data_IF_904144407157
#
_entry.id   IF_904144407157
#
_cell.length_a   1.000
_cell.length_b   1.000
_cell.length_c   1.000
_cell.angle_alpha   90.00
_cell.angle_beta   90.00
_cell.angle_gamma   90.00
#
_symmetry.space_group_name_H-M   'P 1'
#
loop_
_entity.id
_entity.type
_entity.pdbx_description
1 polymer ?
#
# COMPACT_ATOMS: atom_id res chain seq x y z
N UNK A 1 -7.89 15.36 -25.58
CA UNK A 1 -7.22 13.50 -26.25
C UNK A 1 -7.72 13.28 -24.94
N UNK A 2 -8.82 12.26 -24.74
CA UNK A 2 -9.55 11.42 -23.61
C UNK A 2 -8.38 10.19 -23.44
N UNK A 3 -7.43 10.63 -22.35
CA UNK A 3 -6.78 9.38 -21.57
C UNK A 3 -7.68 8.47 -21.01
N UNK A 4 -7.93 7.14 -21.40
CA UNK A 4 -8.69 6.35 -20.62
C UNK A 4 -7.93 5.62 -19.47
N UNK A 5 -8.85 6.28 -18.01
CA UNK A 5 -9.21 6.03 -17.20
C UNK A 5 -8.02 5.00 -16.70
N UNK A 6 -7.01 5.48 -16.20
CA UNK A 6 -5.96 4.05 -16.03
C UNK A 6 -6.26 3.70 -14.39
N UNK A 7 -6.49 2.72 -13.67
CA UNK A 7 -6.26 2.67 -12.65
C UNK A 7 -5.39 1.22 -12.29
N UNK A 8 -4.49 1.41 -12.12
CA UNK A 8 -3.76 1.86 -11.43
C UNK A 8 -2.65 3.20 -11.87
N UNK A 9 -2.19 3.73 -10.89
CA UNK A 9 -1.16 4.85 -11.13
C UNK A 9 0.14 5.36 -11.12
N UNK A 10 1.20 5.64 -11.28
CA UNK A 10 2.31 5.99 -11.32
C UNK A 10 3.07 6.74 -11.40
N UNK A 11 3.70 7.89 -10.81
CA UNK A 11 4.09 8.91 -10.84
C UNK A 11 4.88 9.17 -12.48
N UNK A 12 6.03 7.88 -12.47
CA UNK A 12 6.21 7.64 -13.97
C UNK A 12 5.70 7.97 -15.31
N UNK A 13 4.46 7.87 -15.25
CA UNK A 13 3.57 8.22 -16.23
C UNK A 13 3.29 10.25 -16.51
N UNK A 14 3.37 10.60 -15.34
CA UNK A 14 3.59 12.20 -15.66
C UNK A 14 5.21 12.43 -15.69
N UNK A 15 6.21 12.00 -15.78
CA UNK A 15 7.73 11.86 -16.30
C UNK A 15 8.23 12.07 -17.55
N UNK A 16 8.81 13.50 -17.82
CA UNK A 16 9.15 13.70 -19.18
C UNK A 16 9.66 12.50 -19.83
N UNK A 17 10.70 12.16 -18.91
CA UNK A 17 11.76 10.40 -19.80
C UNK A 17 11.33 9.59 -19.63
N UNK A 18 10.39 9.04 -18.46
CA UNK A 18 9.71 7.82 -17.97
C UNK A 18 10.50 6.69 -17.61
N UNK A 19 12.08 7.64 -16.97
CA UNK A 19 12.64 6.59 -16.95
C UNK A 19 12.69 6.75 -14.61
N UNK A 20 12.37 7.68 -13.49
CA UNK A 20 12.29 7.22 -12.70
C UNK A 20 12.38 6.06 -12.24
N UNK A 21 13.20 5.93 -11.70
CA UNK A 21 13.09 4.43 -10.74
C UNK A 21 13.24 4.54 -9.42
N UNK A 22 13.77 5.68 -8.95
CA UNK A 22 13.43 6.10 -7.77
C UNK A 22 12.19 5.96 -6.49
N UNK A 23 12.45 4.81 -5.57
CA UNK A 23 11.18 4.66 -4.51
C UNK A 23 10.45 5.58 -4.40
N UNK A 24 10.75 7.11 -4.27
CA UNK A 24 9.56 7.96 -4.25
C UNK A 24 8.50 8.26 -5.38
N UNK A 25 8.98 8.22 -6.41
CA UNK A 25 7.80 7.66 -7.59
C UNK A 25 6.84 7.10 -7.67
N UNK A 26 6.83 6.04 -6.29
CA UNK A 26 6.30 4.38 -6.88
C UNK A 26 5.01 4.26 -5.01
N UNK A 27 3.92 3.68 -5.44
CA UNK A 27 2.86 3.45 -4.36
C UNK A 27 3.76 2.21 -3.39
N UNK A 28 5.00 2.52 -2.62
CA UNK A 28 5.73 1.84 -1.85
C UNK A 28 5.87 1.77 -0.66
N UNK A 29 6.18 0.94 0.28
CA UNK A 29 6.84 1.85 1.67
C UNK A 29 8.65 2.51 1.47
N UNK A 30 8.47 3.56 1.64
CA UNK A 30 9.98 4.08 1.44
C UNK A 30 10.49 4.49 3.06
N UNK A 31 11.98 3.96 2.61
CA UNK A 31 12.50 4.33 4.14
C UNK A 31 13.18 5.58 4.48
N UNK A 32 13.42 5.94 5.13
CA UNK A 32 14.63 7.28 4.99
C UNK A 32 15.03 7.47 6.54
N UNK A 33 16.47 7.55 6.24
CA UNK A 33 17.42 7.74 7.17
C UNK A 33 17.70 8.71 8.26
N UNK A 34 18.15 8.56 9.50
CA UNK A 34 17.86 10.02 10.61
C UNK A 34 18.44 10.87 10.00
N UNK A 35 19.21 11.39 8.89
CA UNK A 35 19.29 12.16 8.42
C UNK A 35 18.37 13.02 7.14
N UNK A 36 17.15 12.19 7.18
CA UNK A 36 16.05 12.58 6.41
C UNK A 36 16.21 12.25 4.72
N UNK A 37 17.45 11.21 4.38
CA UNK A 37 17.26 10.92 3.07
C UNK A 37 17.03 9.54 2.85
N UNK A 38 15.73 9.29 1.79
CA UNK A 38 15.50 7.94 1.51
C UNK A 38 16.92 6.90 1.42
N UNK A 39 16.15 5.41 1.92
CA UNK A 39 17.23 4.50 1.52
C UNK A 39 17.34 3.82 0.46
N UNK A 40 17.95 3.88 -0.39
CA UNK A 40 17.49 3.74 -1.63
C UNK A 40 17.49 1.76 -1.74
N UNK A 41 16.90 1.01 -2.79
CA UNK A 41 17.14 -0.03 -2.94
C UNK A 41 18.62 -0.48 -4.13
N UNK A 42 18.28 -1.74 -3.48
CA UNK A 42 19.76 -2.09 -4.41
C UNK A 42 18.99 -3.02 -5.63
N UNK A 43 19.61 -3.22 -6.75
CA UNK A 43 19.59 -3.83 -8.05
C UNK A 43 19.42 -4.97 -8.01
N UNK A 44 21.12 -6.12 -7.39
CA UNK A 44 20.94 -7.28 -7.69
C UNK A 44 20.19 -8.27 -6.44
N UNK A 45 19.26 -7.76 -5.54
CA UNK A 45 19.01 -8.31 -4.73
C UNK A 45 17.57 -8.89 -5.05
N UNK A 46 17.30 -9.92 -4.87
CA UNK A 46 15.77 -10.51 -5.82
C UNK A 46 14.55 -10.02 -4.80
N UNK A 47 13.70 -9.71 -4.94
CA UNK A 47 12.69 -9.76 -4.13
C UNK A 47 11.81 -11.06 -4.81
N UNK A 48 10.65 -11.27 -3.42
CA UNK A 48 9.92 -12.29 -4.12
C UNK A 48 8.78 -12.34 -3.60
N UNK A 49 7.79 -12.69 -5.07
CA UNK A 49 6.15 -12.95 -4.44
C UNK A 49 6.44 -14.62 -3.45
N UNK A 50 6.22 -14.05 -2.50
CA UNK A 50 5.88 -15.15 -1.06
C UNK A 50 4.02 -15.72 -0.99
N UNK A 51 3.36 -14.84 -1.81
CA UNK A 51 1.96 -15.64 -1.29
C UNK A 51 1.57 -14.95 -2.75
N UNK A 52 0.41 -16.13 -3.86
CA UNK A 52 -0.48 -15.48 -4.51
C UNK A 52 -1.53 -16.64 -4.35
N UNK A 53 -2.48 -16.34 -4.41
CA UNK A 53 -4.07 -17.08 -4.35
C UNK A 53 -4.95 -16.76 -5.02
N UNK A 54 -6.11 -17.03 -5.38
CA UNK A 54 -7.60 -16.77 -5.93
C UNK A 54 -8.31 -17.49 -5.16
N UNK A 55 -9.25 -17.20 -4.32
CA UNK A 55 -10.30 -17.31 -3.36
C UNK A 55 -11.95 -17.10 -4.40
N UNK A 56 -12.61 -17.46 -3.28
CA UNK A 56 -14.11 -17.32 -3.89
C UNK A 56 -13.95 -15.86 -3.62
N UNK A 57 -14.50 -14.63 -4.02
CA UNK A 57 -14.80 -13.51 -3.59
C UNK A 57 -13.15 -12.74 -3.27
N UNK A 58 -12.09 -13.22 -3.43
CA UNK A 58 -11.08 -12.41 -3.24
C UNK A 58 -9.72 -12.96 -4.32
N UNK A 59 -8.65 -12.21 -3.94
CA UNK A 59 -7.16 -12.47 -4.65
C UNK A 59 -6.18 -11.90 -3.52
N UNK A 60 -5.64 -13.00 -2.93
CA UNK A 60 -4.42 -12.55 -2.31
C UNK A 60 -3.11 -12.55 -2.86
N UNK A 61 -2.61 -12.06 -2.35
CA UNK A 61 -0.83 -11.54 -2.65
C UNK A 61 0.08 -11.37 -1.94
N UNK A 62 1.12 -11.89 -1.57
CA UNK A 62 2.55 -10.93 -1.00
C UNK A 62 3.76 -11.09 -1.31
N UNK A 63 4.71 -10.04 -0.78
CA UNK A 63 5.37 -9.62 -1.72
C UNK A 63 6.89 -9.55 0.13
N UNK A 64 8.11 -10.12 -0.05
CA UNK A 64 9.00 -10.06 0.61
C UNK A 64 9.96 -9.36 -0.30
N UNK A 65 10.13 -8.06 0.12
CA UNK A 65 11.02 -7.06 -0.63
C UNK A 65 12.22 -6.80 0.28
N UNK A 66 12.92 -7.39 1.79
CA UNK A 66 13.57 -6.93 2.75
C UNK A 66 15.01 -7.07 1.58
N UNK A 67 14.99 -8.37 0.77
CA UNK A 67 16.76 -8.47 0.07
C UNK A 67 17.05 -7.41 -0.58
N UNK A 68 15.89 -6.25 -1.36
CA UNK A 68 16.65 -5.28 -1.83
C UNK A 68 17.18 -4.19 -1.10
N UNK A 69 17.08 -4.63 0.89
CA UNK A 69 18.01 -3.41 1.48
C UNK A 69 19.02 -4.43 1.96
N UNK A 70 19.58 -5.72 1.43
CA UNK A 70 20.84 -5.96 1.93
C UNK A 70 21.92 -4.98 1.89
N UNK A 71 22.77 -5.03 3.35
CA UNK A 71 23.91 -4.28 3.37
C UNK A 71 23.17 -2.49 4.35
N UNK A 72 22.03 -2.40 3.94
CA UNK A 72 21.60 -1.51 4.77
C UNK A 72 21.11 -1.77 6.62
N UNK A 73 22.15 -1.79 6.89
CA UNK A 73 21.92 -2.14 8.75
C UNK A 73 20.81 -1.34 8.69
N UNK A 74 20.14 -0.57 8.77
CA UNK A 74 18.72 0.00 9.42
C UNK A 74 17.64 -0.59 9.20
N UNK A 75 17.51 -1.63 8.09
CA UNK A 75 16.06 -2.24 7.39
C UNK A 75 16.48 -3.75 7.74
N UNK A 76 15.21 -4.33 8.55
CA UNK A 76 15.05 -5.26 8.86
C UNK A 76 14.33 -6.32 8.36
N UNK A 77 13.28 -5.93 8.10
CA UNK A 77 12.05 -6.00 7.28
C UNK A 77 11.35 -5.30 6.47
N UNK A 78 10.97 -5.39 5.11
CA UNK A 78 9.70 -4.70 4.53
C UNK A 78 9.14 -5.76 3.65
N UNK A 79 7.69 -5.88 3.97
CA UNK A 79 6.81 -7.03 3.70
C UNK A 79 5.61 -6.42 3.44
N UNK A 80 4.80 -6.77 2.49
CA UNK A 80 3.48 -6.06 1.74
C UNK A 80 2.45 -7.45 1.54
N UNK A 81 1.64 -7.36 1.84
CA UNK A 81 0.44 -8.21 1.65
C UNK A 81 -0.86 -7.76 1.16
N UNK A 82 -1.56 -8.14 0.06
CA UNK A 82 -2.95 -7.92 -0.12
C UNK A 82 -4.08 -8.66 -0.48
N UNK A 83 -4.90 -8.30 0.29
CA UNK A 83 -6.38 -8.34 -0.34
C UNK A 83 -6.84 -7.73 -1.17
N UNK A 84 -7.13 -8.27 -2.66
CA UNK A 84 -7.98 -7.61 -3.27
C UNK A 84 -9.62 -8.31 -3.13
N UNK A 85 -10.67 -7.14 -2.77
CA UNK A 85 -11.73 -7.79 -2.85
C UNK A 85 -12.74 -6.47 -3.67
N UNK A 86 -13.55 -8.03 -4.88
CA UNK A 86 -13.87 -7.25 -5.99
C UNK A 86 -15.23 -6.53 -5.47
N UNK A 87 -15.39 -5.64 -6.33
CA UNK A 87 -15.16 -4.92 -7.74
C UNK A 87 -14.54 -4.38 -7.50
N UNK A 88 -13.62 -3.38 -6.59
CA UNK A 88 -12.67 -2.43 -6.60
C UNK A 88 -12.20 -1.99 -4.74
N UNK A 89 -12.33 -3.01 -4.27
CA UNK A 89 -11.18 -2.91 -2.55
C UNK A 89 -10.66 -3.74 -2.13
N UNK A 90 -9.34 -2.77 -1.54
CA UNK A 90 -8.27 -4.04 -1.45
C UNK A 90 -7.85 -3.70 -0.27
N UNK A 91 -7.68 -4.30 0.75
CA UNK A 91 -6.99 -4.19 2.04
C UNK A 91 -5.48 -4.17 2.13
N UNK A 92 -4.18 -3.49 2.32
CA UNK A 92 -3.19 -3.76 2.21
C UNK A 92 -2.52 -3.86 3.53
N UNK A 93 -1.88 -4.65 4.00
CA UNK A 93 -0.77 -5.23 5.27
C UNK A 93 0.66 -4.86 5.23
N UNK A 94 1.53 -4.09 5.08
CA UNK A 94 2.66 -3.56 5.30
C UNK A 94 3.29 -4.40 6.88
N UNK A 95 4.08 -5.02 6.83
CA UNK A 95 5.52 -5.35 7.95
C UNK A 95 6.90 -4.51 7.99
N UNK A 96 7.29 -4.14 8.66
CA UNK A 96 7.91 -2.99 8.11
C UNK A 96 9.09 -3.03 9.83
N UNK A 97 10.32 -3.28 10.02
CA UNK A 97 11.10 -3.30 10.80
C UNK A 97 12.20 -2.35 10.50
N UNK A 98 12.44 -0.76 11.21
CA UNK A 98 13.75 -0.53 11.14
C UNK A 98 14.09 -0.25 12.33
N UNK A 99 15.34 0.55 12.28
CA UNK A 99 16.35 0.54 13.92
C UNK A 99 16.20 2.30 14.44
N UNK A 100 16.21 2.89 12.96
CA UNK A 100 16.28 4.28 13.34
C UNK A 100 15.51 5.03 12.03
N UNK A 101 15.22 6.31 11.81
CA UNK A 101 14.70 7.32 10.57
C UNK A 101 13.22 7.06 10.50
N UNK A 102 12.60 6.98 9.84
CA UNK A 102 10.87 7.12 9.52
C UNK A 102 10.82 5.97 8.14
N UNK A 103 9.50 5.55 8.27
CA UNK A 103 9.09 4.58 7.66
C UNK A 103 7.90 5.11 6.92
N UNK A 104 7.66 5.39 5.27
CA UNK A 104 6.59 6.45 5.45
C UNK A 104 5.99 5.04 4.12
N UNK A 105 4.51 5.19 4.13
CA UNK A 105 3.48 4.64 3.33
C UNK A 105 3.46 5.48 2.29
N UNK A 106 3.11 5.24 1.10
CA UNK A 106 3.40 6.18 -0.35
C UNK A 106 2.19 5.22 -0.83
N UNK A 107 1.54 6.42 -1.29
CA UNK A 107 0.24 6.29 -2.67
C UNK A 107 0.39 7.17 -3.28
N UNK A 108 0.78 7.13 -4.90
CA UNK A 108 1.06 7.94 -5.78
C UNK A 108 -0.31 8.18 -6.55
N UNK A 109 -0.77 9.35 -6.76
CA UNK A 109 -2.18 9.89 -7.14
C UNK A 109 -2.25 10.59 -8.03
N UNK A 110 -3.29 10.87 -8.85
CA UNK A 110 -3.72 11.64 -10.37
C UNK A 110 -4.00 12.81 -9.69
N UNK A 111 -4.78 13.14 -8.81
CA UNK A 111 -5.39 14.57 -8.59
C UNK A 111 -4.47 14.32 -6.40
N UNK A 112 -5.12 15.68 -6.63
CA UNK A 112 -4.42 15.75 -5.30
C UNK A 112 -5.36 15.51 -3.99
N UNK A 113 -4.84 14.53 -3.26
CA UNK A 113 -5.56 13.73 -2.12
C UNK A 113 -5.86 14.82 -1.02
N UNK A 114 -7.40 15.51 -0.67
CA UNK A 114 -7.80 15.76 0.85
C UNK A 114 -7.44 14.58 1.52
N UNK A 115 -6.63 15.10 2.44
CA UNK A 115 -6.25 14.35 4.27
C UNK A 115 -7.35 14.32 5.17
N UNK A 116 -8.16 13.39 6.03
CA UNK A 116 -8.79 13.65 6.75
C UNK A 116 -8.53 12.45 8.19
N UNK A 117 -9.07 12.03 9.16
CA UNK A 117 -8.87 11.46 10.08
C UNK A 117 -10.30 10.90 10.17
N UNK A 118 -10.48 9.37 10.02
CA UNK A 118 -9.75 8.46 9.62
C UNK A 118 -9.24 8.01 8.43
N UNK A 119 -9.86 8.52 7.56
CA UNK A 119 -9.42 8.96 5.83
C UNK A 119 -9.66 10.11 4.85
N UNK A 120 -7.94 9.65 4.23
CA UNK A 120 -7.98 10.70 3.27
C UNK A 120 -8.92 10.38 1.67
N UNK A 121 -9.36 10.98 1.04
CA UNK A 121 -10.13 10.54 0.16
C UNK A 121 -9.26 11.92 -1.44
N UNK A 122 -9.75 11.32 -2.45
CA UNK A 122 -8.85 11.67 -4.07
C UNK A 122 -10.40 11.55 -4.70
N UNK A 123 -10.46 12.57 -5.72
CA UNK A 123 -11.37 12.57 -6.12
C UNK A 123 -10.86 12.92 -7.84
N UNK A 124 -11.43 12.02 -9.28
CA UNK A 124 -10.75 12.30 -10.51
C UNK A 124 -11.84 11.55 -10.96
N UNK A 125 -11.68 12.30 -12.02
CA UNK A 125 -12.98 11.77 -13.60
C UNK A 125 -14.18 11.39 -12.95
N UNK A 126 -14.79 11.65 -11.91
CA UNK A 126 -16.00 11.48 -11.62
C UNK A 126 -15.67 10.51 -10.41
N UNK A 127 -14.66 9.79 -10.10
CA UNK A 127 -14.74 8.77 -9.19
C UNK A 127 -13.95 9.44 -7.78
N UNK A 128 -13.97 8.08 -6.86
CA UNK A 128 -14.21 8.92 -5.53
C UNK A 128 -12.29 7.78 -4.91
N UNK A 129 -11.34 7.66 -5.00
CA UNK A 129 -10.15 6.74 -4.11
C UNK A 129 -10.68 7.47 -2.35
N UNK A 130 -10.84 6.13 -1.34
CA UNK A 130 -11.31 6.54 -0.52
C UNK A 130 -9.83 5.41 -0.37
N UNK A 131 -9.04 5.93 0.62
CA UNK A 131 -7.71 5.38 2.04
C UNK A 131 -8.25 5.22 3.07
N UNK A 132 -8.65 4.64 3.78
CA UNK A 132 -8.92 4.35 5.61
C UNK A 132 -7.88 4.14 5.79
N UNK A 133 -7.12 4.54 6.80
CA UNK A 133 -6.25 4.21 8.08
C UNK A 133 -7.03 3.29 9.08
N UNK A 134 -7.09 2.42 9.02
CA UNK A 134 -7.34 0.91 9.79
C UNK A 134 -6.71 0.86 11.29
N UNK A 135 -5.10 0.60 10.67
CA UNK A 135 -4.61 0.99 12.10
C UNK A 135 -2.94 1.31 11.46
N UNK A 136 -2.53 2.50 12.16
CA UNK A 136 -1.15 2.93 11.66
C UNK A 136 -0.58 2.80 13.14
N UNK A 137 0.81 3.11 12.87
CA UNK A 137 1.84 3.13 14.10
C UNK A 137 1.54 4.27 14.79
N UNK A 138 1.66 4.43 15.76
CA UNK A 138 1.74 5.99 16.91
C UNK A 138 2.89 6.79 16.20
N UNK A 139 2.06 8.33 16.10
CA UNK A 139 2.94 9.19 15.98
C UNK A 139 2.84 9.10 13.96
N UNK A 140 1.95 8.69 13.65
CA UNK A 140 2.10 8.65 11.70
C UNK A 140 1.38 10.18 11.48
N UNK A 141 2.07 10.53 10.82
CA UNK A 141 1.55 12.24 10.30
C UNK A 141 1.50 11.98 8.84
N UNK A 142 0.32 12.31 8.21
CA UNK A 142 0.06 12.54 7.11
C UNK A 142 0.33 14.09 6.13
N UNK A 143 0.79 13.58 4.88
CA UNK A 143 1.23 14.51 3.81
C UNK A 143 0.70 14.49 2.54
N UNK A 144 0.73 15.39 2.39
CA UNK A 144 0.89 15.63 0.64
C UNK A 144 1.64 16.15 -0.24
N UNK A 145 2.83 15.36 -1.06
CA UNK A 145 3.41 16.38 -1.80
C UNK A 145 2.87 16.09 -3.40
N UNK A 146 3.50 17.37 -3.96
CA UNK A 146 2.60 17.79 -5.39
C UNK A 146 4.02 17.25 -5.92
N UNK A 147 4.28 16.86 -7.57
CA UNK A 147 5.52 15.88 -7.97
C UNK A 147 5.72 17.24 -9.31
N UNK A 148 4.75 18.24 -9.44
CA UNK A 148 5.30 18.90 -10.12
C UNK A 148 5.46 20.23 -9.88
N UNK A 149 4.95 20.44 -8.72
CA UNK A 149 5.47 22.26 -7.80
C UNK A 149 7.10 21.66 -7.00
N UNK A 150 7.10 20.44 -6.70
CA UNK A 150 8.10 19.76 -5.51
C UNK A 150 9.68 19.18 -6.11
N UNK A 151 9.22 18.39 -7.16
CA UNK A 151 10.23 17.72 -7.77
C UNK A 151 11.55 18.74 -8.38
N UNK A 152 12.80 18.77 -7.97
CA UNK A 152 13.91 18.85 -7.72
C UNK A 152 14.14 19.12 -9.21
N UNK A 153 14.41 17.94 -9.72
CA UNK A 153 14.75 17.44 -10.81
C UNK A 153 14.12 18.14 -12.02
N UNK A 154 12.63 18.77 -11.71
CA UNK A 154 11.15 19.12 -12.42
C UNK A 154 11.19 17.89 -13.57
N UNK A 155 11.30 16.88 -13.81
CA UNK A 155 10.75 15.76 -14.74
C UNK A 155 9.16 15.52 -14.72
N UNK A 156 8.76 15.84 -13.36
CA UNK A 156 7.04 15.53 -13.68
C UNK A 156 6.09 16.73 -14.10
N UNK A 157 5.39 16.51 -14.67
CA UNK A 157 4.60 17.68 -15.02
C UNK A 157 3.37 17.60 -14.37
N UNK A 158 2.78 16.18 -13.45
CA UNK A 158 1.51 15.93 -13.27
C UNK A 158 1.92 15.09 -11.74
N UNK A 159 0.84 15.39 -10.77
CA UNK A 159 0.49 14.11 -10.35
C UNK A 159 0.92 14.64 -8.79
N UNK A 160 0.43 13.76 -8.13
CA UNK A 160 0.73 13.79 -6.59
C UNK A 160 0.97 12.54 -5.45
N UNK A 161 1.50 12.68 -4.35
CA UNK A 161 1.69 11.40 -3.59
C UNK A 161 1.13 11.86 -2.07
N UNK A 162 0.30 10.75 -1.57
CA UNK A 162 -0.07 11.15 0.00
C UNK A 162 1.08 9.88 0.29
N UNK A 163 1.80 10.52 1.58
CA UNK A 163 2.44 10.11 2.47
C UNK A 163 1.99 10.18 4.01
N UNK A 164 2.12 9.28 4.58
CA UNK A 164 2.00 8.53 6.00
C UNK A 164 3.33 8.59 6.44
N UNK A 165 4.14 9.18 7.31
CA UNK A 165 5.47 9.11 7.85
C UNK A 165 5.47 8.59 9.33
N UNK A 166 5.48 7.41 10.08
CA UNK A 166 6.28 7.25 11.32
C UNK A 166 7.46 6.45 11.76
N UNK A 167 7.71 7.02 12.48
CA UNK A 167 9.37 7.05 13.32
C UNK A 167 9.32 5.32 12.58
N UNK A 168 10.52 5.41 13.14
CA UNK A 168 11.38 3.63 13.09
C UNK A 168 10.95 3.00 14.56
N UNK A 169 10.68 1.57 13.66
CA UNK A 169 10.20 0.44 15.35
C UNK A 169 9.66 -0.69 14.03
N UNK A 170 9.49 -1.92 14.88
CA UNK A 170 8.84 -2.52 14.67
C UNK A 170 6.92 -2.67 13.97
N UNK A 171 6.75 -2.25 12.70
CA UNK A 171 5.35 -1.36 12.79
C UNK A 171 4.66 -2.51 11.41
N UNK A 172 3.48 -1.78 11.75
CA UNK A 172 2.26 -2.22 10.90
C UNK A 172 1.30 -1.14 10.22
N UNK A 173 1.31 -0.87 8.94
CA UNK A 173 0.29 -0.35 8.64
C UNK A 173 -1.03 -1.10 8.26
N UNK A 174 -2.12 -0.75 8.40
CA UNK A 174 -3.17 -1.49 7.87
C UNK A 174 -4.14 -0.90 7.14
N UNK A 175 -4.53 -0.56 5.71
CA UNK A 175 -5.40 0.18 5.30
C UNK A 175 -6.15 -0.59 4.43
N UNK A 176 -7.53 0.36 3.70
CA UNK A 176 -8.49 -0.27 2.48
C UNK A 176 -8.29 0.89 2.28
N UNK A 177 -8.57 0.35 0.73
CA UNK A 177 -8.38 1.19 -0.18
C UNK A 177 -9.36 1.35 -1.09
N UNK A 178 -10.41 2.02 -1.21
CA UNK A 178 -11.73 1.30 -2.18
C UNK A 178 -12.30 2.35 -3.29
N UNK A 179 -12.41 2.37 -4.36
CA UNK A 179 -13.42 3.00 -5.26
C UNK A 179 -15.03 3.57 -4.98
N UNK A 180 -15.28 4.89 -4.97
CA UNK A 180 -17.12 4.99 -4.71
C UNK A 180 -17.13 4.68 -3.46
N UNK A 181 -18.79 3.17 -3.84
CA UNK A 181 -19.02 2.80 -2.78
C UNK A 181 -18.65 1.39 -2.40
N UNK A 182 -17.78 0.81 -3.37
CA UNK A 182 -17.34 -0.48 -3.21
C UNK A 182 -16.61 -1.25 -2.18
N UNK A 183 -16.60 -0.41 -1.15
CA UNK A 183 -16.56 -0.79 0.62
C UNK A 183 -17.39 -0.19 1.42
N UNK A 184 -17.76 -0.49 2.14
CA UNK A 184 -18.28 0.14 3.49
C UNK A 184 -18.26 -0.22 4.97
N UNK A 185 -18.52 0.23 6.01
CA UNK A 185 -18.66 0.00 7.34
C UNK A 185 -17.19 -0.51 7.90
N UNK A 186 -15.92 -0.20 7.20
CA UNK A 186 -14.58 -0.02 7.81
C UNK A 186 -14.07 -0.10 9.13
N UNK A 187 -14.40 -1.35 9.78
CA UNK A 187 -13.54 -1.46 10.91
C UNK A 187 -12.38 -2.44 11.41
N UNK A 188 -12.10 -1.75 12.54
CA UNK A 188 -11.12 -2.65 13.27
C UNK A 188 -10.95 -3.95 13.48
N UNK A 189 -10.73 -5.10 13.24
CA UNK A 189 -10.92 -6.43 13.48
C UNK A 189 -9.86 -7.11 14.42
N UNK A 190 -9.53 -7.34 15.82
CA UNK A 190 -8.43 -7.92 16.84
C UNK A 190 -7.02 -6.46 16.43
N UNK A 191 -5.98 -6.74 16.18
CA UNK A 191 -4.52 -5.61 16.41
C UNK A 191 -4.22 -6.07 14.85
N UNK A 192 -4.72 -6.92 13.65
CA UNK A 192 -4.32 -6.79 12.19
C UNK A 192 -5.12 -7.12 11.37
N UNK A 193 -6.57 -6.97 12.19
CA UNK A 193 -7.63 -7.56 10.70
C UNK A 193 -8.39 -6.09 11.04
N UNK A 194 -9.15 -6.35 9.78
CA UNK A 194 -10.11 -5.52 8.89
C UNK A 194 -11.61 -6.34 8.66
N UNK A 195 -12.60 -5.66 9.35
CA UNK A 195 -13.95 -6.14 9.02
C UNK A 195 -14.84 -5.06 7.96
N UNK A 196 -14.99 -5.41 6.61
CA UNK A 196 -15.86 -4.42 6.00
C UNK A 196 -17.41 -4.89 5.23
N UNK A 197 -17.66 -4.33 4.88
CA UNK A 197 -19.18 -4.73 3.98
C UNK A 197 -18.41 -4.28 2.70
N UNK A 198 -18.37 -5.82 1.37
CA UNK A 198 -18.35 -5.45 0.05
C UNK A 198 -19.79 -5.94 -0.37
N UNK A 199 -20.16 -4.82 -1.08
CA UNK A 199 -21.91 -5.21 -1.54
C UNK A 199 -22.59 -5.22 -0.47
N UNK A 200 -23.15 -6.27 0.00
CA UNK A 200 -24.06 -7.10 0.87
C UNK A 200 -23.60 -7.86 2.04
N UNK A 201 -22.07 -8.07 1.74
CA UNK A 201 -21.65 -9.11 2.81
C UNK A 201 -20.84 -8.70 3.13
N UNK A 202 -20.84 -8.92 4.61
CA UNK A 202 -19.15 -8.39 5.73
C UNK A 202 -18.01 -9.42 5.41
N UNK A 203 -17.07 -9.23 5.24
CA UNK A 203 -15.45 -9.75 4.82
C UNK A 203 -14.77 -9.23 6.12
N UNK A 204 -13.87 -10.31 6.73
CA UNK A 204 -13.21 -9.94 7.90
C UNK A 204 -12.10 -10.97 7.07
N UNK A 205 -11.01 -9.95 7.08
CA UNK A 205 -9.77 -10.04 6.49
C UNK A 205 -8.44 -9.98 7.83
N UNK A 206 -8.08 -11.30 8.59
CA UNK A 206 -7.15 -11.07 9.47
C UNK A 206 -5.72 -11.94 9.22
N UNK A 207 -4.64 -10.70 9.04
CA UNK A 207 -2.88 -11.18 9.00
C UNK A 207 -2.67 -11.53 10.03
N UNK A 208 -1.54 -12.31 10.13
CA UNK A 208 -0.67 -13.05 11.00
C UNK A 208 0.06 -11.60 11.29
N UNK A 209 0.25 -11.36 12.22
CA UNK A 209 1.19 -10.29 12.65
C UNK A 209 2.73 -10.01 12.60
N UNK A 210 3.33 -11.27 12.51
CA UNK A 210 4.62 -11.67 11.98
C UNK A 210 5.29 -12.17 10.93
N UNK A 211 4.32 -12.83 10.24
CA UNK A 211 4.74 -13.38 9.01
C UNK A 211 3.46 -13.16 8.26
N UNK A 212 3.93 -13.33 6.70
CA UNK A 212 3.33 -13.54 5.43
C UNK A 212 1.72 -14.70 5.83
N UNK A 213 0.50 -14.31 5.18
CA UNK A 213 -0.54 -15.12 5.81
C UNK A 213 -1.48 -14.89 6.72
N UNK A 214 -2.76 -15.61 6.84
CA UNK A 214 -3.96 -15.07 7.94
C UNK A 214 -4.72 -15.68 7.82
N UNK A 215 -5.82 -15.12 7.77
CA UNK A 215 -7.68 -15.63 7.43
C UNK A 215 -8.53 -14.81 6.73
N UNK A 216 -9.21 -15.12 5.54
CA UNK A 216 -10.09 -14.46 5.20
C UNK A 216 -11.57 -14.91 5.70
N UNK A 217 -12.24 -14.52 6.07
CA UNK A 217 -13.80 -14.96 6.15
C UNK A 217 -14.91 -14.34 5.37
N UNK A 218 -15.65 -14.67 4.36
CA UNK A 218 -16.88 -14.47 3.57
C UNK A 218 -17.80 -14.96 4.05
N UNK A 219 -18.77 -14.11 4.66
CA UNK A 219 -19.86 -14.40 4.89
C UNK A 219 -19.55 -15.47 6.44
N UNK A 220 -20.51 -16.88 6.29
CA UNK A 220 -19.46 -18.14 7.45
C UNK A 220 -18.52 -19.06 6.73
N UNK A 221 -18.17 -18.84 5.46
CA UNK A 221 -16.89 -19.55 4.87
C UNK A 221 -15.55 -18.93 5.36
N UNK A 222 -14.33 -19.53 6.29
CA UNK A 222 -13.10 -19.20 6.36
C UNK A 222 -12.41 -19.86 5.75
N UNK A 223 -11.57 -18.86 5.17
CA UNK A 223 -10.33 -19.74 4.26
C UNK A 223 -9.31 -18.79 4.36
N UNK A 224 -7.74 -19.80 4.85
CA UNK A 224 -7.10 -19.68 4.89
C UNK A 224 -5.96 -18.93 3.92
N UNK A 225 -5.08 -17.60 4.04
CA UNK A 225 -4.65 -17.00 3.54
C UNK A 225 -3.08 -17.77 3.81
N UNK A 226 -2.62 -18.72 2.55
CA UNK A 226 -1.40 -19.23 2.97
C UNK A 226 -0.21 -18.55 1.99
N UNK A 227 0.99 -19.46 2.49
CA UNK A 227 2.50 -18.75 1.86
C UNK A 227 2.37 -19.71 0.35
N UNK A 228 2.96 -19.72 -0.70
CA UNK A 228 3.08 -20.45 -2.01
C UNK A 228 2.21 -19.26 -2.97
N UNK A 229 2.60 -19.63 -4.38
CA UNK A 229 2.36 -19.46 -5.52
C UNK A 229 1.54 -20.10 -6.28
N UNK A 230 -0.15 -20.18 -5.98
CA UNK A 230 -0.80 -20.96 -7.30
C UNK A 230 -0.36 -20.38 -8.86
N UNK A 231 -0.90 -21.35 -9.62
CA UNK A 231 -0.92 -21.32 -11.26
C UNK A 231 -2.13 -20.59 -11.31
N UNK A 232 -2.11 -18.88 -11.75
CA UNK A 232 -3.42 -18.72 -11.73
C UNK A 232 -4.03 -18.95 -13.55
N UNK A 233 -5.28 -19.29 -13.59
CA UNK A 233 -5.82 -19.51 -15.26
C UNK A 233 -5.18 -18.21 -16.18
N UNK A 234 -5.06 -19.11 -17.24
CA UNK A 234 -4.27 -17.64 -18.28
C UNK A 234 -5.91 -16.76 -19.06
#
# INVERSE_FOLDING_TARGET
MDQPDRRPYDAVVESHSGLPQATTAHSVIRIVDGAGKTIEQGQTDQPRIVALHRGNGFLHAAADVTAVYRGKSLVQKVQREIVYLPPSAVVVYDRVTTTAGSQVFQLVTPASPQIGTPSSTLTASGHTLNVQRVSVPTGTTPSVYDFAASDPDHDFSAGFRLDETAPAGDNRFLHVLWIDSAAGAVTLSGSDGVTLTVGSQAVTVQFNRNSVGGSIMIGAQTTTLGTGVDTLPE
#
